data_IF_591558021292
#
_entry.id   IF_591558021292
#
_cell.length_a   1.000
_cell.length_b   1.000
_cell.length_c   1.000
_cell.angle_alpha   90.00
_cell.angle_beta   90.00
_cell.angle_gamma   90.00
#
_symmetry.space_group_name_H-M   'P 1'
#
loop_
_entity.id
_entity.type
_entity.pdbx_description
1 polymer ?
#
# COMPACT_ATOMS: atom_id res chain seq x y z
N UNK A 1 -8.69 -25.41 -29.96
CA UNK A 1 -10.00 -24.68 -29.99
C UNK A 1 -10.83 -24.46 -29.48
N UNK A 2 -11.52 -25.48 -29.39
CA UNK A 2 -13.24 -25.71 -29.01
C UNK A 2 -13.62 -26.46 -27.57
N UNK A 3 -12.69 -27.29 -27.42
CA UNK A 3 -13.35 -28.34 -26.34
C UNK A 3 -12.15 -28.96 -25.24
N UNK A 4 -10.73 -28.81 -25.29
CA UNK A 4 -10.10 -28.78 -24.41
C UNK A 4 -9.77 -28.43 -22.80
N UNK A 5 -10.83 -27.26 -22.76
CA UNK A 5 -10.62 -26.26 -21.39
C UNK A 5 -9.89 -25.03 -21.32
N UNK A 6 -8.97 -24.59 -22.33
CA UNK A 6 -8.33 -23.98 -22.53
C UNK A 6 -8.88 -22.42 -23.31
N UNK A 7 -9.01 -21.56 -22.73
CA UNK A 7 -9.73 -20.46 -23.69
C UNK A 7 -8.76 -19.69 -25.19
N UNK A 8 -9.14 -19.83 -25.84
CA UNK A 8 -8.61 -19.40 -27.40
C UNK A 8 -8.49 -18.01 -27.61
N UNK A 9 -9.13 -16.79 -26.57
CA UNK A 9 -9.16 -15.66 -26.58
C UNK A 9 -7.55 -15.11 -25.69
N UNK A 10 -6.81 -15.17 -27.28
CA UNK A 10 -4.86 -14.80 -27.32
C UNK A 10 -4.74 -13.65 -27.43
N UNK A 11 -3.91 -13.20 -26.73
CA UNK A 11 -3.07 -12.04 -27.41
C UNK A 11 -2.06 -12.30 -28.57
N UNK A 12 -2.28 -11.48 -29.64
CA UNK A 12 -1.60 -11.17 -30.91
C UNK A 12 -0.46 -10.21 -30.98
N UNK A 13 0.08 -9.54 -31.90
CA UNK A 13 1.20 -9.03 -32.34
C UNK A 13 2.20 -9.04 -31.21
N UNK A 14 2.55 -10.22 -30.57
CA UNK A 14 3.64 -10.75 -29.89
C UNK A 14 3.10 -10.03 -28.31
N UNK A 15 2.46 -9.56 -28.09
CA UNK A 15 2.02 -9.18 -26.45
C UNK A 15 1.94 -10.22 -25.85
N UNK A 16 1.97 -11.54 -26.37
CA UNK A 16 1.80 -12.58 -25.02
C UNK A 16 3.41 -12.51 -24.20
N UNK A 17 4.31 -11.66 -24.58
CA UNK A 17 5.83 -11.63 -23.52
C UNK A 17 5.42 -10.62 -22.49
N UNK A 18 4.62 -9.97 -22.41
CA UNK A 18 3.89 -9.43 -20.98
C UNK A 18 2.42 -9.29 -20.41
N UNK A 19 1.42 -10.26 -21.55
CA UNK A 19 -0.15 -10.55 -20.84
C UNK A 19 -0.22 -11.73 -21.41
N UNK A 20 -1.50 -12.20 -20.84
CA UNK A 20 -1.80 -13.57 -20.85
C UNK A 20 -3.39 -13.52 -21.50
N UNK A 21 -3.89 -14.93 -22.04
CA UNK A 21 -5.16 -14.95 -22.79
C UNK A 21 -6.06 -14.58 -21.32
N UNK A 22 -7.06 -14.31 -22.30
CA UNK A 22 -8.38 -14.39 -21.08
C UNK A 22 -8.72 -15.68 -19.99
N UNK A 23 -8.60 -15.15 -18.96
CA UNK A 23 -9.02 -16.29 -17.85
C UNK A 23 -9.90 -15.68 -16.81
N UNK A 24 -9.94 -16.28 -15.73
CA UNK A 24 -10.86 -15.97 -14.72
C UNK A 24 -10.71 -14.59 -13.64
N UNK A 25 -9.27 -14.55 -13.49
CA UNK A 25 -8.47 -13.51 -13.07
C UNK A 25 -8.81 -11.70 -13.68
N UNK A 26 -9.41 -11.92 -15.34
CA UNK A 26 -9.57 -11.06 -15.82
C UNK A 26 -10.78 -10.21 -15.62
N UNK A 27 -11.90 -11.22 -14.97
CA UNK A 27 -12.87 -10.33 -14.37
C UNK A 27 -13.08 -10.31 -12.83
N UNK A 28 -12.00 -10.50 -12.15
CA UNK A 28 -11.60 -10.73 -10.56
C UNK A 28 -10.61 -9.27 -10.29
N UNK A 29 -10.75 -8.80 -9.27
CA UNK A 29 -9.89 -7.42 -8.79
C UNK A 29 -9.41 -8.08 -7.49
N UNK A 30 -7.97 -7.76 -7.68
CA UNK A 30 -7.08 -8.15 -6.54
C UNK A 30 -7.09 -7.30 -5.28
N UNK A 31 -7.51 -7.06 -4.59
CA UNK A 31 -7.92 -5.95 -3.19
C UNK A 31 -7.23 -6.12 -1.97
N UNK A 32 -5.54 -5.58 -1.99
CA UNK A 32 -4.81 -5.48 -0.93
C UNK A 32 -5.71 -4.73 0.27
N UNK A 33 -5.89 -5.71 1.51
CA UNK A 33 -6.09 -4.86 2.68
C UNK A 33 -5.29 -5.28 3.21
N UNK A 34 -4.65 -4.53 4.76
CA UNK A 34 -4.27 -4.78 5.73
C UNK A 34 -4.86 -3.77 7.18
N UNK A 35 -4.63 -4.33 8.26
CA UNK A 35 -5.39 -3.74 9.86
C UNK A 35 -4.53 -3.84 10.87
N UNK A 36 -3.85 -2.96 11.29
CA UNK A 36 -3.02 -2.61 12.38
C UNK A 36 -3.86 -3.08 13.52
N UNK A 37 -3.62 -4.18 14.26
CA UNK A 37 -4.35 -4.81 15.58
C UNK A 37 -3.80 -4.26 17.17
N UNK A 38 -2.16 -3.24 16.78
CA UNK A 38 -2.53 -2.71 18.65
C UNK A 38 -1.97 -1.50 18.44
N UNK A 39 -2.22 -0.51 19.00
CA UNK A 39 -1.34 0.87 19.34
C UNK A 39 0.19 0.98 19.76
N UNK A 40 0.77 0.02 20.31
CA UNK A 40 2.17 -0.23 19.40
C UNK A 40 2.55 0.05 18.04
N UNK A 41 2.13 -1.32 17.84
CA UNK A 41 2.33 -1.01 15.72
C UNK A 41 2.31 0.05 15.50
N UNK A 42 0.60 0.89 15.58
CA UNK A 42 0.25 2.06 15.32
C UNK A 42 1.65 2.92 15.01
N UNK A 43 1.77 3.54 16.64
CA UNK A 43 2.71 4.15 17.03
C UNK A 43 4.31 3.70 15.81
N UNK A 44 4.56 2.51 15.82
CA UNK A 44 5.96 2.12 15.47
C UNK A 44 5.60 2.52 13.81
N UNK A 45 4.82 2.09 12.84
CA UNK A 45 4.56 2.31 11.59
C UNK A 45 4.16 3.95 11.56
N UNK A 46 4.10 4.59 12.12
CA UNK A 46 3.43 5.73 12.66
C UNK A 46 4.66 6.76 12.33
N UNK A 47 5.78 6.04 12.84
CA UNK A 47 6.96 7.13 13.35
C UNK A 47 7.80 7.00 11.58
N UNK A 48 7.92 5.98 10.86
CA UNK A 48 8.55 5.32 9.56
C UNK A 48 7.56 6.45 8.20
N UNK A 49 6.45 6.08 8.99
CA UNK A 49 5.03 6.73 7.56
C UNK A 49 5.65 8.09 7.63
N UNK A 50 5.60 8.62 9.13
CA UNK A 50 6.38 10.16 9.28
C UNK A 50 7.01 10.60 8.66
N UNK A 51 8.49 10.21 8.53
CA UNK A 51 9.55 10.68 7.99
C UNK A 51 9.75 10.77 6.97
N UNK A 52 8.90 9.30 6.02
CA UNK A 52 8.84 8.66 4.97
C UNK A 52 8.10 10.28 4.08
N UNK A 53 6.93 10.38 4.63
CA UNK A 53 6.07 11.51 3.89
C UNK A 53 6.47 12.57 4.48
N UNK A 54 7.58 13.40 5.27
CA UNK A 54 8.37 14.28 5.58
C UNK A 54 9.71 14.56 4.26
N UNK A 55 10.42 13.75 4.24
CA UNK A 55 11.21 13.38 3.06
C UNK A 55 10.36 13.51 1.54
N UNK A 56 9.42 13.13 1.08
CA UNK A 56 8.71 13.20 0.21
C UNK A 56 8.14 14.08 -0.16
N UNK A 57 7.87 15.15 1.25
CA UNK A 57 6.94 16.75 0.72
C UNK A 57 5.81 16.72 0.65
N UNK A 58 5.26 15.57 1.63
CA UNK A 58 3.70 15.07 2.01
C UNK A 58 3.29 15.54 3.23
N UNK A 59 3.32 16.52 3.75
CA UNK A 59 3.07 17.23 5.01
C UNK A 59 1.45 16.71 5.53
N UNK A 60 0.17 16.35 4.84
CA UNK A 60 -1.29 16.06 4.94
C UNK A 60 -0.53 14.82 5.43
N UNK A 61 -0.11 13.61 5.14
CA UNK A 61 0.43 12.33 5.47
C UNK A 61 1.30 11.96 6.70
N UNK A 62 2.02 13.20 6.41
CA UNK A 62 3.17 13.41 7.73
C UNK A 62 2.34 13.04 8.89
N UNK A 63 1.70 14.51 9.03
CA UNK A 63 0.85 14.80 9.89
C UNK A 63 -0.14 13.89 10.29
N UNK A 64 -1.22 13.43 9.35
CA UNK A 64 -1.84 12.03 9.51
C UNK A 64 -0.69 11.16 10.41
N UNK A 65 0.24 10.40 9.79
CA UNK A 65 0.66 9.45 10.66
C UNK A 65 1.29 9.78 12.28
N UNK A 66 1.70 11.51 12.11
CA UNK A 66 1.76 12.11 13.70
C UNK A 66 1.02 12.41 14.69
N UNK A 67 -0.48 12.24 14.15
CA UNK A 67 -1.68 11.88 15.09
C UNK A 67 -1.24 10.47 15.83
N UNK A 68 -1.19 9.65 15.32
CA UNK A 68 -0.80 8.03 15.63
C UNK A 68 0.15 8.53 16.40
N UNK A 69 1.47 8.20 16.22
CA UNK A 69 2.30 8.80 17.51
C UNK A 69 2.22 9.39 18.35
N UNK A 70 1.16 10.75 18.46
CA UNK A 70 1.10 11.18 19.55
C UNK A 70 0.03 10.72 20.68
N UNK A 71 -0.99 9.78 19.45
CA UNK A 71 -2.01 9.71 20.20
C UNK A 71 -1.76 8.20 21.02
N UNK A 72 -0.90 7.07 20.27
CA UNK A 72 -0.48 5.82 20.75
C UNK A 72 1.19 5.69 21.02
N UNK A 73 2.03 6.47 20.68
CA UNK A 73 3.07 6.20 21.33
C UNK A 73 3.53 7.52 22.45
N UNK A 74 2.98 8.07 22.98
CA UNK A 74 2.81 9.31 23.89
C UNK A 74 4.05 10.59 23.57
N UNK A 75 4.26 10.31 22.53
CA UNK A 75 5.55 10.96 21.77
C UNK A 75 4.72 12.45 21.24
N UNK A 76 5.34 13.93 22.06
CA UNK A 76 4.63 14.91 21.05
C UNK A 76 5.46 15.42 19.90
N UNK A 77 5.16 15.01 18.73
CA UNK A 77 5.62 15.20 17.37
C UNK A 77 4.80 16.62 16.83
N UNK A 78 5.76 17.81 16.78
CA UNK A 78 5.26 18.78 16.06
C UNK A 78 4.45 18.32 14.78
N UNK A 79 3.45 19.84 14.75
CA UNK A 79 3.03 19.54 13.31
C UNK A 79 3.32 19.53 11.92
N UNK A 80 3.19 18.54 10.96
CA UNK A 80 4.31 18.13 9.60
C UNK A 80 5.55 18.47 10.22
N UNK A 81 6.18 17.54 11.15
CA UNK A 81 7.41 17.13 11.29
C UNK A 81 7.73 15.93 11.55
N UNK A 82 8.92 15.70 11.05
CA UNK A 82 9.49 14.02 11.26
C UNK A 82 9.47 14.19 12.36
N UNK A 83 8.78 12.83 13.01
CA UNK A 83 8.99 11.97 14.11
C UNK A 83 10.36 10.87 14.25
N UNK A 84 11.51 11.83 15.09
CA UNK A 84 12.65 11.19 15.34
C UNK A 84 12.42 9.54 16.07
N UNK A 85 13.21 8.86 15.45
CA UNK A 85 13.45 7.50 16.18
C UNK A 85 13.24 7.33 17.62
N UNK A 86 12.71 6.27 18.13
CA UNK A 86 13.46 5.86 19.74
C UNK A 86 14.31 5.67 20.13
#
# INVERSE_FOLDING_TARGET
>A
DKVIGTNHTLPTNKAARYTGGLWVGKFLKTCTYQRIETDEASALVGQYSSRLCIMEGFAGHAEQSNIRVRRYGGRNVPYASAAEPF
#
